data_IF_888925351045
#
_entry.id   IF_888925351045
#
_cell.length_a   1.000
_cell.length_b   1.000
_cell.length_c   1.000
_cell.angle_alpha   90.00
_cell.angle_beta   90.00
_cell.angle_gamma   90.00
#
_symmetry.space_group_name_H-M   'P 1'
#
loop_
_entity.id
_entity.type
_entity.pdbx_description
1 polymer ?
#
# COMPACT_ATOMS: atom_id res chain seq x y z
N UNK A 1 -1.10 12.76 -20.40
CA UNK A 1 -1.06 11.55 -21.17
C UNK A 1 -0.07 12.05 -22.76
N UNK A 2 0.58 12.10 -22.96
CA UNK A 2 1.47 12.85 -24.24
C UNK A 2 1.14 11.52 -24.71
N UNK A 3 0.03 10.55 -26.03
CA UNK A 3 -0.13 9.94 -26.89
C UNK A 3 0.65 9.71 -28.47
N UNK A 4 0.99 9.32 -28.49
CA UNK A 4 1.50 8.87 -30.13
C UNK A 4 0.07 8.62 -31.03
N UNK A 5 0.58 9.21 -32.36
CA UNK A 5 -1.28 8.72 -33.26
C UNK A 5 -1.02 7.39 -33.39
N UNK A 6 0.27 6.38 -33.53
CA UNK A 6 -0.12 5.21 -33.18
C UNK A 6 -0.84 4.07 -31.72
N UNK A 7 -0.17 4.59 -30.76
CA UNK A 7 -1.13 4.83 -29.47
C UNK A 7 -2.47 5.03 -29.71
N UNK A 8 -2.85 6.41 -30.14
CA UNK A 8 -4.08 6.49 -30.48
C UNK A 8 -4.93 5.67 -31.19
N UNK A 9 -4.37 4.85 -32.46
CA UNK A 9 -4.61 3.87 -33.19
C UNK A 9 -5.33 2.80 -32.64
N UNK A 10 -4.40 2.10 -31.87
CA UNK A 10 -4.48 1.28 -30.80
C UNK A 10 -5.27 1.21 -29.80
N UNK A 11 -5.46 1.90 -29.27
CA UNK A 11 -6.88 2.69 -28.57
C UNK A 11 -8.19 2.34 -28.70
N UNK A 12 -8.28 3.12 -30.31
CA UNK A 12 -9.73 2.76 -31.06
C UNK A 12 -9.92 2.03 -31.17
N UNK A 13 -8.57 0.97 -31.44
CA UNK A 13 -9.12 -0.82 -32.32
C UNK A 13 -9.48 -1.75 -31.26
N UNK A 14 -8.87 -1.02 -30.02
CA UNK A 14 -9.12 -2.06 -28.70
C UNK A 14 -10.76 -1.69 -28.28
N UNK A 15 -11.10 -0.23 -27.85
CA UNK A 15 -12.50 0.44 -27.73
C UNK A 15 -13.16 -0.40 -28.96
N UNK A 16 -13.14 -0.72 -29.87
CA UNK A 16 -14.21 -1.37 -31.10
C UNK A 16 -14.28 -2.78 -31.00
N UNK A 17 -12.66 -3.36 -30.53
CA UNK A 17 -13.14 -4.92 -30.40
C UNK A 17 -14.09 -5.27 -28.63
N UNK A 18 -13.57 -3.93 -27.65
CA UNK A 18 -14.72 -4.24 -26.37
C UNK A 18 -16.18 -3.83 -26.92
N UNK A 19 -16.29 -3.15 -27.77
CA UNK A 19 -17.70 -2.77 -27.76
C UNK A 19 -18.35 -3.93 -28.59
N UNK A 20 -17.31 -5.27 -29.14
CA UNK A 20 -18.18 -5.95 -30.14
C UNK A 20 -18.43 -7.38 -28.90
N UNK A 21 -17.20 -7.60 -27.83
CA UNK A 21 -17.05 -8.49 -26.91
C UNK A 21 -18.18 -8.72 -25.85
N UNK A 22 -18.50 -7.11 -25.72
CA UNK A 22 -19.46 -7.07 -24.44
C UNK A 22 -20.16 -5.72 -24.97
N UNK A 23 -21.42 -6.30 -25.40
CA UNK A 23 -22.30 -4.94 -26.30
C UNK A 23 -22.95 -4.58 -24.92
N UNK A 24 -23.02 -4.80 -24.21
CA UNK A 24 -23.94 -4.24 -22.99
C UNK A 24 -22.85 -3.37 -22.41
N UNK A 25 -21.95 -3.08 -22.54
CA UNK A 25 -21.06 -1.70 -22.64
C UNK A 25 -20.62 -1.00 -23.82
N UNK A 26 -21.03 -1.72 -24.84
CA UNK A 26 -20.80 -0.73 -26.36
C UNK A 26 -21.01 0.99 -26.47
N UNK A 27 -21.52 1.14 -25.22
CA UNK A 27 -22.00 2.74 -25.18
C UNK A 27 -20.65 3.74 -24.40
N UNK A 28 -20.40 3.17 -23.31
CA UNK A 28 -19.02 3.35 -23.05
C UNK A 28 -18.18 3.18 -24.06
N UNK A 29 -17.45 2.24 -24.54
CA UNK A 29 -16.41 1.74 -25.13
C UNK A 29 -16.24 3.05 -26.80
N UNK A 30 -17.59 3.14 -27.30
CA UNK A 30 -17.74 3.53 -28.63
C UNK A 30 -17.42 5.29 -27.75
N UNK A 31 -17.84 5.53 -26.97
CA UNK A 31 -17.16 7.48 -26.23
C UNK A 31 -16.31 7.45 -26.33
N UNK A 32 -15.07 5.95 -25.17
CA UNK A 32 -13.79 6.30 -25.19
C UNK A 32 -13.21 6.34 -26.54
N UNK A 33 -13.87 5.53 -27.19
CA UNK A 33 -12.97 5.52 -28.60
C UNK A 33 -13.47 6.98 -29.10
N UNK A 34 -14.27 7.52 -29.47
CA UNK A 34 -14.41 8.58 -30.01
C UNK A 34 -13.53 9.89 -29.37
N UNK A 35 -13.34 9.74 -27.75
CA UNK A 35 -12.08 10.65 -27.29
C UNK A 35 -10.97 10.49 -27.90
N UNK A 36 -10.61 9.33 -27.77
CA UNK A 36 -9.19 8.98 -28.37
C UNK A 36 -9.01 9.30 -29.86
N UNK A 37 -10.28 9.22 -30.76
CA UNK A 37 -9.84 9.74 -32.04
C UNK A 37 -9.90 11.26 -32.41
N UNK A 38 -10.93 11.68 -31.48
CA UNK A 38 -10.96 12.97 -31.77
C UNK A 38 -9.42 13.99 -31.09
N UNK A 39 -9.32 13.57 -30.19
CA UNK A 39 -8.22 13.81 -29.36
C UNK A 39 -8.52 15.09 -28.31
N UNK A 40 -9.66 14.86 -27.60
CA UNK A 40 -10.40 15.34 -26.68
C UNK A 40 -9.79 15.58 -25.23
N UNK A 41 -8.98 16.59 -25.16
CA UNK A 41 -7.72 16.95 -24.01
C UNK A 41 -8.13 16.47 -22.75
N UNK A 42 -9.39 17.20 -22.78
CA UNK A 42 -10.00 17.33 -21.61
C UNK A 42 -10.17 15.82 -20.42
N UNK A 43 -10.97 15.05 -21.98
CA UNK A 43 -11.36 13.73 -21.56
C UNK A 43 -10.51 12.56 -21.41
N UNK A 44 -9.51 12.75 -22.20
CA UNK A 44 -7.87 12.40 -21.46
C UNK A 44 -7.59 12.59 -20.58
N UNK A 45 -7.17 13.80 -19.87
CA UNK A 45 -7.21 14.02 -18.82
C UNK A 45 -7.91 13.56 -17.91
N UNK A 46 -9.00 12.89 -17.75
CA UNK A 46 -9.90 12.15 -17.16
C UNK A 46 -9.45 10.81 -16.31
N UNK A 47 -9.42 10.68 -17.45
CA UNK A 47 -8.95 8.93 -18.01
C UNK A 47 -7.82 8.82 -17.68
N UNK A 48 -6.73 9.75 -17.78
CA UNK A 48 -5.18 9.74 -16.87
C UNK A 48 -5.57 9.91 -15.20
N UNK A 49 -6.53 10.47 -14.55
CA UNK A 49 -6.40 10.61 -13.44
C UNK A 49 -7.05 9.23 -12.50
N UNK A 50 -7.47 8.22 -13.47
CA UNK A 50 -8.02 6.57 -12.80
C UNK A 50 -6.44 6.03 -12.76
N UNK A 51 -5.54 6.09 -13.56
CA UNK A 51 -3.95 5.72 -13.56
C UNK A 51 -3.54 6.06 -11.88
N UNK A 52 -3.59 5.82 -10.82
CA UNK A 52 -2.57 5.74 -10.09
C UNK A 52 -1.35 5.57 -9.77
N UNK A 53 -0.43 6.47 -8.65
CA UNK A 53 1.16 5.77 -9.11
C UNK A 53 1.34 5.46 -7.57
N UNK A 54 2.35 4.50 -6.97
CA UNK A 54 3.16 4.28 -6.03
C UNK A 54 4.56 3.73 -6.22
N UNK A 55 5.20 4.93 -6.17
CA UNK A 55 6.84 4.74 -6.79
C UNK A 55 7.29 3.74 -5.63
N UNK A 56 8.86 2.91 -6.42
CA UNK A 56 9.47 2.23 -5.99
C UNK A 56 9.87 1.95 -4.38
N UNK A 57 10.05 3.23 -4.73
CA UNK A 57 10.83 3.76 -3.06
C UNK A 57 9.32 3.87 -2.12
N UNK A 58 8.41 4.36 -2.04
CA UNK A 58 7.12 3.84 -1.62
C UNK A 58 6.36 2.69 -0.97
N UNK A 59 6.98 1.73 -2.15
CA UNK A 59 6.63 0.53 -2.14
C UNK A 59 7.44 0.22 -0.82
N UNK A 60 8.88 0.13 -1.38
CA UNK A 60 9.61 -0.42 -0.32
C UNK A 60 9.66 -0.48 1.22
N UNK A 61 9.36 1.25 1.41
CA UNK A 61 9.10 1.85 2.54
C UNK A 61 7.95 1.26 3.43
N UNK A 62 6.90 0.62 2.45
CA UNK A 62 6.03 0.25 3.57
C UNK A 62 5.78 -1.36 3.70
N UNK A 63 7.24 -2.07 3.08
CA UNK A 63 7.45 -3.15 3.21
C UNK A 63 7.97 -3.31 4.28
N UNK A 64 9.06 -2.29 3.84
CA UNK A 64 10.14 -2.22 5.30
C UNK A 64 9.50 -1.82 6.75
N UNK A 65 8.43 -1.40 6.58
CA UNK A 65 7.71 -0.97 7.96
C UNK A 65 7.08 -2.27 8.12
N UNK A 66 6.13 -2.92 7.47
CA UNK A 66 5.53 -4.18 7.68
C UNK A 66 6.57 -5.13 8.34
N UNK A 67 8.31 -5.04 7.89
CA UNK A 67 8.96 -6.22 7.85
C UNK A 67 9.04 -5.90 9.21
N UNK A 68 9.69 -4.49 9.82
CA UNK A 68 9.80 -3.82 10.76
C UNK A 68 9.19 -4.49 12.38
N UNK A 69 7.72 -4.19 11.90
CA UNK A 69 6.44 -4.38 12.90
C UNK A 69 6.76 -6.36 12.77
N UNK A 70 7.24 -7.33 11.56
CA UNK A 70 7.32 -8.51 12.02
C UNK A 70 8.49 -8.87 13.09
N UNK A 71 9.37 -8.46 12.69
CA UNK A 71 10.57 -8.64 13.44
C UNK A 71 10.30 -8.36 15.16
N UNK A 72 9.84 -7.22 15.21
CA UNK A 72 9.08 -7.31 16.58
C UNK A 72 8.69 -8.34 17.53
N UNK A 73 7.60 -8.93 16.44
CA UNK A 73 6.14 -9.46 16.91
C UNK A 73 7.08 -11.14 17.10
N UNK A 74 8.08 -11.08 16.24
CA UNK A 74 9.15 -12.40 16.31
C UNK A 74 9.97 -12.25 17.41
N UNK A 75 10.43 -11.03 17.74
CA UNK A 75 11.73 -10.52 18.95
C UNK A 75 11.10 -10.77 19.75
N UNK A 76 9.82 -10.39 20.42
CA UNK A 76 8.61 -10.39 21.49
C UNK A 76 8.53 -12.31 22.24
N UNK A 77 8.16 -12.85 21.21
CA UNK A 77 7.57 -14.25 20.91
C UNK A 77 8.88 -14.91 21.89
N UNK A 78 10.46 -14.60 21.72
CA UNK A 78 11.51 -14.99 21.89
C UNK A 78 12.09 -14.65 22.74
N UNK A 79 11.31 -13.69 23.96
CA UNK A 79 11.18 -12.74 25.43
C UNK A 79 11.31 -13.87 26.37
N UNK A 80 11.78 -13.73 27.54
CA UNK A 80 11.45 -14.44 28.91
C UNK A 80 9.70 -14.24 29.15
N UNK A 81 9.22 -14.77 30.31
CA UNK A 81 8.25 -14.36 30.72
C UNK A 81 8.14 -13.01 31.27
N UNK A 82 9.51 -12.68 32.17
CA UNK A 82 9.76 -11.53 33.33
C UNK A 82 9.61 -10.21 32.10
N UNK A 83 10.66 -10.62 30.61
CA UNK A 83 10.40 -9.13 30.03
C UNK A 83 9.77 -9.20 29.08
N UNK A 84 8.44 -10.18 28.54
CA UNK A 84 7.56 -10.06 27.77
C UNK A 84 6.43 -9.84 28.42
N UNK A 85 6.43 -9.27 29.87
CA UNK A 85 5.24 -8.56 30.89
C UNK A 85 5.62 -7.01 31.00
N UNK A 86 6.99 -6.97 30.15
CA UNK A 86 7.37 -5.16 30.19
C UNK A 86 7.00 -4.58 29.45
N UNK A 87 6.37 -5.66 28.18
CA UNK A 87 6.15 -4.99 26.87
C UNK A 87 4.59 -5.00 26.53
N UNK A 88 4.03 -3.74 26.25
CA UNK A 88 2.69 -3.54 25.72
C UNK A 88 2.50 -3.67 24.03
N UNK A 89 1.57 -5.09 24.44
CA UNK A 89 1.32 -6.04 23.07
C UNK A 89 0.74 -5.21 21.90
N UNK A 90 -0.32 -4.11 22.77
CA UNK A 90 -1.07 -3.56 21.63
C UNK A 90 -0.03 -2.69 20.55
N UNK A 91 1.18 -2.28 21.28
CA UNK A 91 2.09 -1.77 20.65
C UNK A 91 2.92 -2.40 19.29
N UNK A 92 2.93 -3.93 19.74
CA UNK A 92 2.98 -4.41 18.45
C UNK A 92 2.16 -4.84 17.29
N UNK A 93 0.70 -4.28 17.60
CA UNK A 93 -0.12 -4.81 16.17
C UNK A 93 0.25 -3.42 15.28
N UNK A 94 0.42 -4.19 13.82
CA UNK A 94 0.87 -2.95 12.76
C UNK A 94 -0.85 -2.83 12.39
N UNK A 95 -1.60 -1.48 12.54
CA UNK A 95 -2.44 -0.94 12.59
C UNK A 95 -2.70 -0.88 11.17
N UNK A 96 -1.77 -0.42 10.21
CA UNK A 96 -1.67 0.21 8.89
C UNK A 96 -1.77 1.34 8.74
N UNK A 97 -2.38 2.47 7.93
CA UNK A 97 -2.47 3.49 7.41
C UNK A 97 -3.94 4.57 7.75
N UNK A 98 -3.99 5.62 7.17
CA UNK A 98 -5.26 6.55 7.28
C UNK A 98 -5.76 5.96 5.86
N UNK A 99 -7.08 5.81 5.91
CA UNK A 99 -7.66 5.99 4.49
C UNK A 99 -7.69 7.27 4.05
N UNK A 100 -8.35 8.45 5.08
CA UNK A 100 -8.57 9.70 4.50
C UNK A 100 -7.20 10.39 3.80
N UNK A 101 -5.99 10.29 4.54
CA UNK A 101 -4.94 10.83 3.71
C UNK A 101 -3.52 9.82 3.14
N UNK A 102 -3.75 8.83 3.51
CA UNK A 102 -2.38 7.78 2.81
C UNK A 102 -3.19 7.02 2.48
N UNK A 103 -4.49 6.69 1.45
CA UNK A 103 -5.35 6.01 0.88
C UNK A 103 -4.48 4.92 -0.28
N UNK A 104 -3.16 5.25 -0.89
CA UNK A 104 -2.44 4.48 -1.23
C UNK A 104 -1.69 3.35 -0.66
N UNK A 105 -0.86 3.46 0.47
CA UNK A 105 -0.53 2.94 1.25
C UNK A 105 -1.62 1.85 2.13
N UNK A 106 -2.46 2.23 2.26
CA UNK A 106 -3.79 1.36 2.88
C UNK A 106 -4.02 0.66 1.67
N UNK A 107 -4.12 0.79 0.37
CA UNK A 107 -4.67 -0.34 -0.65
C UNK A 107 -3.57 -0.85 -1.08
N UNK A 108 -2.22 -0.29 -0.90
CA UNK A 108 -0.71 -1.42 -0.76
C UNK A 108 -0.81 -2.68 0.16
N UNK A 109 -1.03 -2.21 1.55
CA UNK A 109 -0.55 -3.48 2.68
C UNK A 109 -2.04 -3.99 2.39
N UNK A 110 -3.01 -3.99 1.76
CA UNK A 110 -4.42 -5.09 1.15
C UNK A 110 -4.12 -5.61 0.30
N UNK A 111 -3.12 -5.21 -0.63
CA UNK A 111 -2.62 -5.64 -1.92
C UNK A 111 -1.86 -7.17 -1.44
N UNK A 112 -0.68 -6.30 -0.72
CA UNK A 112 0.39 -7.28 0.00
C UNK A 112 -0.34 -8.80 0.54
N UNK A 113 -1.27 -8.55 1.87
CA UNK A 113 -1.98 -9.21 1.99
C UNK A 113 -2.67 -10.08 2.05
N UNK A 114 -3.83 -9.46 1.09
CA UNK A 114 -4.80 -10.10 0.44
C UNK A 114 -5.03 -10.67 -0.83
N UNK A 115 -3.87 -10.04 -1.66
CA UNK A 115 -3.61 -10.42 -3.21
C UNK A 115 -2.33 -11.39 -3.14
N UNK A 116 -1.18 -10.95 -2.36
CA UNK A 116 -0.09 -12.07 -2.68
C UNK A 116 0.47 -12.90 -1.32
N UNK A 117 -0.78 -12.54 -0.18
CA UNK A 117 -0.65 -13.49 0.67
C UNK A 117 0.77 -12.81 1.96
N UNK A 118 0.96 -12.36 1.43
CA UNK A 118 2.03 -11.93 2.91
C UNK A 118 1.92 -11.54 3.95
N UNK A 119 2.84 -11.59 5.24
CA UNK A 119 1.96 -11.24 6.60
C UNK A 119 0.80 -11.74 7.00
N UNK A 120 0.75 -13.28 6.70
CA UNK A 120 -0.80 -14.02 7.05
C UNK A 120 -0.74 -13.32 8.39
N UNK A 121 0.24 -13.58 9.59
CA UNK A 121 0.25 -13.06 11.29
C UNK A 121 -0.17 -12.18 11.40
N UNK A 122 -0.40 -10.70 10.64
CA UNK A 122 -1.02 -9.81 10.95
C UNK A 122 -2.49 -9.56 11.20
N UNK A 123 -2.73 -8.92 12.45
CA UNK A 123 -4.17 -8.89 12.29
C UNK A 123 -4.83 -7.94 11.77
N UNK A 124 -5.96 -7.82 10.80
CA UNK A 124 -6.31 -7.03 10.05
C UNK A 124 -7.22 -5.99 10.70
N UNK A 125 -7.68 -5.98 11.86
CA UNK A 125 -8.47 -5.24 12.76
C UNK A 125 -9.80 -5.41 12.28
N UNK A 126 -10.70 -4.79 12.82
CA UNK A 126 -12.11 -4.70 11.99
C UNK A 126 -11.83 -3.11 10.88
N UNK A 127 -11.34 -2.69 10.68
CA UNK A 127 -11.26 -1.59 9.56
C UNK A 127 -9.98 -1.96 8.56
N UNK A 128 -9.55 -3.34 8.39
CA UNK A 128 -9.02 -3.81 7.14
C UNK A 128 -7.65 -2.96 7.09
N UNK A 129 -6.59 -2.72 8.26
CA UNK A 129 -5.77 -1.14 7.90
C UNK A 129 -5.79 -0.05 8.04
N UNK A 130 -6.89 0.08 8.21
CA UNK A 130 -7.18 1.49 8.30
C UNK A 130 -6.68 2.00 9.82
N UNK A 131 -5.96 2.32 9.70
CA UNK A 131 -5.69 3.45 11.39
C UNK A 131 -6.29 4.13 11.90
N UNK A 132 -7.28 4.98 11.00
CA UNK A 132 -7.93 5.74 11.25
C UNK A 132 -7.47 7.02 11.75
N UNK A 133 -5.77 7.56 11.50
CA UNK A 133 -5.00 8.51 11.35
C UNK A 133 -3.69 8.15 11.22
N UNK A 134 -3.12 9.43 10.41
CA UNK A 134 -2.02 9.51 9.69
C UNK A 134 -0.61 8.46 10.59
N UNK A 135 0.02 7.41 10.11
CA UNK A 135 1.04 6.87 10.86
C UNK A 135 2.31 7.03 10.06
N UNK A 136 2.45 7.05 8.76
CA UNK A 136 3.61 7.06 8.07
C UNK A 136 4.70 8.11 8.61
N UNK A 137 4.68 8.85 8.77
CA UNK A 137 5.74 9.69 9.77
C UNK A 137 5.93 9.51 10.81
N UNK A 138 5.37 8.49 12.31
CA UNK A 138 5.71 7.89 12.93
C UNK A 138 6.09 6.39 12.73
N UNK A 139 6.07 5.88 11.42
CA UNK A 139 6.66 4.96 10.93
C UNK A 139 8.25 5.09 10.76
N UNK A 140 8.46 6.14 10.12
CA UNK A 140 9.55 6.66 9.56
C UNK A 140 10.34 6.53 10.76
N UNK A 141 10.07 7.19 11.60
CA UNK A 141 10.92 7.49 13.32
C UNK A 141 11.08 6.28 13.78
N UNK A 142 9.85 5.59 14.01
CA UNK A 142 10.35 3.99 14.59
C UNK A 142 11.08 2.95 13.85
N UNK A 143 11.17 3.15 11.93
CA UNK A 143 12.21 2.83 11.04
C UNK A 143 13.79 3.39 11.26
N UNK A 144 14.00 4.58 11.47
CA UNK A 144 15.06 4.89 11.96
C UNK A 144 15.78 4.66 12.79
N UNK A 145 15.09 4.06 14.21
CA UNK A 145 15.49 3.97 15.16
C UNK A 145 15.73 2.31 15.33
N UNK A 146 14.71 1.42 14.93
CA UNK A 146 15.33 0.18 14.33
C UNK A 146 16.40 -0.42 13.92
N UNK A 147 16.76 0.46 12.83
CA UNK A 147 17.86 0.14 11.24
C UNK A 147 18.92 0.70 12.18
N UNK A 148 18.64 1.26 13.27
CA UNK A 148 19.75 1.85 14.25
C UNK A 148 20.31 0.47 15.34
N UNK A 149 19.79 -0.34 15.51
CA UNK A 149 19.60 -1.47 16.41
C UNK A 149 20.56 -2.30 15.70
N UNK A 150 21.28 -3.24 16.48
CA UNK A 150 22.59 -3.83 16.39
C UNK A 150 21.97 -4.83 15.85
N UNK A 151 20.79 -5.42 16.03
CA UNK A 151 20.09 -6.27 15.33
C UNK A 151 18.67 -6.10 14.93
N UNK A 152 18.50 -6.10 13.76
CA UNK A 152 16.68 -6.02 13.23
C UNK A 152 15.93 -7.12 14.18
N UNK A 153 16.40 -8.07 14.26
CA UNK A 153 15.76 -9.42 14.71
C UNK A 153 16.36 -9.81 16.56
N UNK A 154 15.59 -10.60 17.40
CA UNK A 154 16.04 -10.81 18.56
C UNK A 154 16.16 -9.78 18.92
N UNK A 155 15.66 -8.64 19.21
CA UNK A 155 15.00 -7.26 19.82
C UNK A 155 15.20 -7.74 21.23
N UNK A 156 15.79 -7.11 22.76
CA UNK A 156 15.15 -6.96 23.68
C UNK A 156 14.02 -6.41 24.15
N UNK A 157 13.37 -6.59 24.96
CA UNK A 157 12.63 -5.12 25.86
C UNK A 157 13.03 -3.43 25.98
N UNK A 158 14.13 -3.47 26.07
CA UNK A 158 14.85 -2.16 25.93
C UNK A 158 14.88 -1.28 24.51
N UNK A 159 15.11 -2.48 23.66
CA UNK A 159 15.30 -2.06 21.98
C UNK A 159 13.93 -1.77 21.73
N UNK A 160 12.58 -2.54 21.87
CA UNK A 160 11.51 -2.83 21.55
C UNK A 160 10.63 -0.99 22.24
N UNK A 161 10.92 -1.05 23.34
CA UNK A 161 10.29 0.20 23.75
C UNK A 161 11.55 1.34 23.30
N UNK A 162 12.02 1.62 22.96
CA UNK A 162 13.13 2.62 22.07
C UNK A 162 12.10 2.83 20.38
N UNK A 163 12.03 1.70 19.98
CA UNK A 163 11.82 1.57 18.75
C UNK A 163 9.82 2.21 19.12
N UNK A 164 9.38 1.70 20.00
CA UNK A 164 8.26 2.33 20.17
C UNK A 164 7.70 3.81 20.62
N UNK A 165 9.35 4.42 21.19
CA UNK A 165 9.17 5.66 21.50
C UNK A 165 10.19 6.98 20.53
N UNK A 166 10.08 6.17 19.22
CA UNK A 166 10.74 7.04 18.63
C UNK A 166 9.71 8.36 17.98
#
# INVERSE_FOLDING_TARGET
MEMSNAQRLILSNQYNLMSQLDPNNAAKYKRLQTIVERGYELQMRELNKDFGCITETECREIIDIMEMYHAMQESHKMLDDEERSNVDQRRLQFLGFDIATEAQQVHYVRFLVDSEGLYPQFDKADHHFNSQMPMLEKYRRMLKTWRNCPRQYHLCANELAQVFNA
#
